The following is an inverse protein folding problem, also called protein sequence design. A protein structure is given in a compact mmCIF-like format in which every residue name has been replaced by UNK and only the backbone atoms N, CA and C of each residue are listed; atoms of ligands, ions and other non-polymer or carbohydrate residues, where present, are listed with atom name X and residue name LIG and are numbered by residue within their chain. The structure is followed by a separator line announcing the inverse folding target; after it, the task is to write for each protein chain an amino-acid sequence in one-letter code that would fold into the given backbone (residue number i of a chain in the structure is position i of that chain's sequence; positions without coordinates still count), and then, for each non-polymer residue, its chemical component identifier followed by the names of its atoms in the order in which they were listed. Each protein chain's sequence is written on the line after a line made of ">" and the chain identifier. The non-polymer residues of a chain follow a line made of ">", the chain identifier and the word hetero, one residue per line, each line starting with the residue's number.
data_IF_530996686998
#
_entry.id   IF_530996686998
#
_cell.length_a   1.000
_cell.length_b   1.000
_cell.length_c   1.000
_cell.angle_alpha   90.00
_cell.angle_beta   90.00
_cell.angle_gamma   90.00
#
_symmetry.space_group_name_H-M   'P 1'
#
loop_
_entity.id
_entity.type
_entity.pdbx_description
1 polymer ?
2 water ?
#
# COMPACT_ATOMS: atom_id res chain seq x y z
N UNK A 3 4.71 14.29 2.47
CA UNK A 3 4.50 12.87 2.90
C UNK A 3 5.56 11.95 2.30
N UNK A 4 6.29 11.24 3.15
CA UNK A 4 7.31 10.32 2.67
C UNK A 4 6.72 8.93 2.50
N UNK A 5 7.48 8.03 1.89
CA UNK A 5 7.05 6.66 1.65
C UNK A 5 6.48 5.96 2.88
N UNK A 6 7.24 5.96 3.97
CA UNK A 6 6.81 5.32 5.21
C UNK A 6 5.50 5.89 5.74
N UNK A 7 5.34 7.21 5.62
CA UNK A 7 4.15 7.89 6.11
C UNK A 7 2.88 7.56 5.33
N UNK A 8 2.98 7.55 4.00
CA UNK A 8 1.83 7.25 3.16
C UNK A 8 1.41 5.79 3.27
N UNK A 9 2.38 4.88 3.27
CA UNK A 9 2.08 3.46 3.39
C UNK A 9 1.36 3.20 4.71
N UNK A 10 1.85 3.81 5.78
CA UNK A 10 1.24 3.63 7.09
C UNK A 10 -0.18 4.21 7.12
N UNK A 11 -0.35 5.37 6.50
CA UNK A 11 -1.66 6.01 6.46
C UNK A 11 -2.68 5.20 5.66
N UNK A 12 -2.24 4.58 4.56
CA UNK A 12 -3.14 3.77 3.75
C UNK A 12 -3.46 2.46 4.49
N UNK A 13 -2.44 1.84 5.06
CA UNK A 13 -2.63 0.58 5.79
C UNK A 13 -3.68 0.80 6.85
N UNK A 14 -3.48 1.85 7.63
CA UNK A 14 -4.38 2.20 8.70
C UNK A 14 -5.82 2.41 8.23
N UNK A 15 -6.00 3.12 7.12
CA UNK A 15 -7.36 3.36 6.63
C UNK A 15 -8.00 2.09 6.08
N UNK A 16 -7.22 1.26 5.40
CA UNK A 16 -7.77 0.02 4.86
C UNK A 16 -8.16 -0.94 5.99
N UNK A 17 -7.36 -1.00 7.05
CA UNK A 17 -7.68 -1.91 8.15
C UNK A 17 -8.95 -1.47 8.89
N UNK A 18 -9.32 -0.20 8.75
CA UNK A 18 -10.53 0.32 9.37
C UNK A 18 -11.74 -0.36 8.75
N UNK A 19 -11.64 -0.64 7.46
CA UNK A 19 -12.72 -1.27 6.71
C UNK A 19 -13.36 -2.47 7.39
N UNK A 20 -12.53 -3.46 7.73
CA UNK A 20 -13.02 -4.69 8.35
C UNK A 20 -13.78 -5.53 7.33
N UNK A 21 -13.29 -5.50 6.09
CA UNK A 21 -13.86 -6.26 4.99
C UNK A 21 -12.77 -7.27 4.59
N UNK A 22 -13.10 -8.57 4.56
CA UNK A 22 -12.13 -9.61 4.21
C UNK A 22 -11.51 -9.48 2.82
N UNK A 23 -12.14 -8.74 1.93
CA UNK A 23 -11.59 -8.59 0.59
C UNK A 23 -10.22 -7.91 0.61
N UNK A 24 -9.92 -7.19 1.69
CA UNK A 24 -8.65 -6.49 1.81
C UNK A 24 -7.54 -7.27 2.52
N UNK A 25 -7.88 -8.41 3.12
CA UNK A 25 -6.91 -9.19 3.87
C UNK A 25 -5.60 -9.51 3.13
N UNK A 26 -5.67 -9.81 1.84
CA UNK A 26 -4.44 -10.13 1.11
C UNK A 26 -3.56 -8.91 0.87
N UNK A 27 -4.18 -7.76 0.65
CA UNK A 27 -3.46 -6.50 0.45
C UNK A 27 -2.73 -6.13 1.75
N UNK A 28 -3.43 -6.21 2.87
CA UNK A 28 -2.85 -5.89 4.18
C UNK A 28 -1.66 -6.80 4.46
N UNK A 29 -1.76 -8.05 4.03
CA UNK A 29 -0.69 -9.02 4.21
C UNK A 29 0.57 -8.56 3.46
N UNK A 30 0.39 -8.14 2.21
CA UNK A 30 1.49 -7.66 1.39
C UNK A 30 2.06 -6.37 1.98
N UNK A 31 1.18 -5.49 2.42
CA UNK A 31 1.63 -4.22 2.98
C UNK A 31 2.44 -4.33 4.27
N UNK A 32 2.16 -5.34 5.09
CA UNK A 32 2.93 -5.50 6.32
C UNK A 32 4.38 -5.77 5.94
N UNK A 33 4.58 -6.57 4.89
CA UNK A 33 5.93 -6.88 4.43
C UNK A 33 6.58 -5.62 3.87
N UNK A 34 5.79 -4.76 3.23
CA UNK A 34 6.34 -3.52 2.68
C UNK A 34 6.73 -2.61 3.85
N UNK A 35 5.88 -2.60 4.87
CA UNK A 35 6.07 -1.83 6.10
C UNK A 35 7.49 -2.08 6.61
N UNK A 36 7.78 -3.36 6.81
CA UNK A 36 9.07 -3.81 7.32
C UNK A 36 10.25 -3.53 6.41
N UNK A 37 10.09 -3.75 5.11
CA UNK A 37 11.18 -3.50 4.17
C UNK A 37 11.54 -2.03 4.13
N UNK A 38 10.56 -1.17 4.36
CA UNK A 38 10.82 0.26 4.34
C UNK A 38 11.74 0.68 5.48
N UNK A 39 11.78 -0.14 6.53
CA UNK A 39 12.63 0.14 7.68
C UNK A 39 14.09 -0.26 7.43
N UNK A 40 14.31 -1.10 6.42
CA UNK A 40 15.65 -1.54 6.09
C UNK A 40 16.49 -0.46 5.42
N UNK A 41 17.81 -0.60 5.54
CA UNK A 41 18.77 0.35 4.97
C UNK A 41 18.60 0.61 3.48
N UNK A 42 18.70 -0.45 2.68
CA UNK A 42 18.57 -0.35 1.23
C UNK A 42 17.41 0.53 0.78
N UNK A 43 16.21 0.16 1.21
CA UNK A 43 15.01 0.90 0.84
C UNK A 43 14.88 2.21 1.60
N UNK A 44 15.76 2.41 2.57
CA UNK A 44 15.76 3.63 3.35
C UNK A 44 16.26 4.75 2.45
N UNK A 45 17.34 4.46 1.73
CA UNK A 45 17.95 5.40 0.80
C UNK A 45 17.00 5.68 -0.36
N UNK A 46 16.54 4.62 -1.02
CA UNK A 46 15.63 4.76 -2.15
C UNK A 46 14.49 3.74 -2.09
N UNK A 47 13.33 4.17 -1.58
CA UNK A 47 12.16 3.29 -1.47
C UNK A 47 11.32 3.22 -2.75
N UNK A 48 11.68 4.05 -3.73
CA UNK A 48 10.96 4.13 -5.00
C UNK A 48 10.62 2.80 -5.69
N UNK A 49 11.61 1.93 -5.88
CA UNK A 49 11.33 0.65 -6.54
C UNK A 49 10.37 -0.24 -5.75
N UNK A 50 10.41 -0.11 -4.43
CA UNK A 50 9.55 -0.90 -3.56
C UNK A 50 8.12 -0.37 -3.61
N UNK A 51 7.99 0.95 -3.55
CA UNK A 51 6.68 1.59 -3.60
C UNK A 51 6.02 1.36 -4.96
N UNK A 52 6.81 1.40 -6.03
CA UNK A 52 6.26 1.18 -7.37
C UNK A 52 5.70 -0.23 -7.49
N UNK A 53 6.38 -1.20 -6.90
CA UNK A 53 5.90 -2.57 -6.95
C UNK A 53 4.58 -2.67 -6.19
N UNK A 54 4.49 -1.97 -5.06
CA UNK A 54 3.27 -1.99 -4.26
C UNK A 54 2.11 -1.35 -5.02
N UNK A 55 2.36 -0.20 -5.62
CA UNK A 55 1.33 0.49 -6.38
C UNK A 55 0.82 -0.40 -7.51
N UNK A 56 1.74 -1.02 -8.24
CA UNK A 56 1.35 -1.92 -9.33
C UNK A 56 0.60 -3.13 -8.81
N UNK A 57 1.01 -3.63 -7.65
CA UNK A 57 0.36 -4.78 -7.04
C UNK A 57 -1.08 -4.43 -6.65
N UNK A 58 -1.27 -3.24 -6.10
CA UNK A 58 -2.59 -2.81 -5.67
C UNK A 58 -3.60 -2.78 -6.81
N UNK A 59 -3.22 -2.20 -7.95
CA UNK A 59 -4.14 -2.14 -9.07
C UNK A 59 -4.37 -3.51 -9.70
N UNK A 60 -3.32 -4.32 -9.78
CA UNK A 60 -3.43 -5.64 -10.35
C UNK A 60 -4.39 -6.51 -9.54
N UNK A 61 -4.19 -6.54 -8.23
CA UNK A 61 -5.04 -7.36 -7.37
C UNK A 61 -6.45 -6.78 -7.28
N UNK A 62 -6.57 -5.46 -7.33
CA UNK A 62 -7.88 -4.82 -7.29
C UNK A 62 -8.67 -5.27 -8.51
N UNK A 63 -7.99 -5.35 -9.65
CA UNK A 63 -8.63 -5.79 -10.89
C UNK A 63 -9.06 -7.24 -10.78
N UNK A 64 -8.10 -8.08 -10.43
CA UNK A 64 -8.27 -9.52 -10.29
C UNK A 64 -9.38 -9.92 -9.32
N UNK A 65 -9.45 -9.25 -8.18
CA UNK A 65 -10.47 -9.57 -7.20
C UNK A 65 -11.66 -8.62 -7.21
N UNK A 66 -11.67 -7.69 -8.17
CA UNK A 66 -12.75 -6.72 -8.29
C UNK A 66 -12.92 -5.92 -7.00
N UNK A 67 -11.81 -5.38 -6.51
CA UNK A 67 -11.81 -4.58 -5.30
C UNK A 67 -11.90 -3.11 -5.67
N UNK A 68 -12.62 -2.34 -4.87
CA UNK A 68 -12.74 -0.92 -5.12
C UNK A 68 -12.18 -0.20 -3.91
N UNK A 69 -11.38 0.83 -4.14
CA UNK A 69 -10.81 1.60 -3.06
C UNK A 69 -11.67 2.85 -2.92
N UNK A 70 -11.64 3.50 -1.77
CA UNK A 70 -12.42 4.72 -1.59
C UNK A 70 -11.62 5.88 -2.17
N UNK A 71 -12.25 7.03 -2.35
CA UNK A 71 -11.55 8.19 -2.89
C UNK A 71 -10.39 8.54 -1.97
N UNK A 72 -10.62 8.40 -0.67
CA UNK A 72 -9.61 8.70 0.34
C UNK A 72 -8.40 7.78 0.14
N UNK A 73 -8.67 6.51 -0.13
CA UNK A 73 -7.62 5.52 -0.35
C UNK A 73 -6.95 5.72 -1.71
N UNK A 74 -7.73 6.03 -2.73
CA UNK A 74 -7.19 6.24 -4.07
C UNK A 74 -6.23 7.43 -4.07
N UNK A 75 -6.57 8.46 -3.31
CA UNK A 75 -5.75 9.65 -3.20
C UNK A 75 -4.37 9.28 -2.65
N UNK A 76 -4.37 8.47 -1.59
CA UNK A 76 -3.12 8.03 -0.99
C UNK A 76 -2.29 7.19 -1.96
N UNK A 77 -2.96 6.37 -2.76
CA UNK A 77 -2.25 5.53 -3.71
C UNK A 77 -1.61 6.45 -4.75
N UNK A 78 -2.36 7.46 -5.17
CA UNK A 78 -1.87 8.44 -6.12
C UNK A 78 -0.61 9.07 -5.53
N UNK A 79 -0.66 9.40 -4.24
CA UNK A 79 0.51 9.98 -3.57
C UNK A 79 1.73 9.07 -3.75
N UNK A 80 1.52 7.76 -3.61
CA UNK A 80 2.61 6.80 -3.77
C UNK A 80 3.18 6.78 -5.18
N UNK A 81 2.30 6.59 -6.16
CA UNK A 81 2.73 6.53 -7.56
C UNK A 81 3.59 7.74 -7.91
N UNK A 82 3.29 8.85 -7.43
#
# INVERSE_FOLDING_TARGET
>A
XKKNAKQIVHELYNDISISKDPKYSDILEVMQKVYLKLEKQKYELDPSPLINRLVNYLYFTAYTNKIRFTEYQEELIRNMSEIGRTAGINGLYRADYGDKSQF
#
